data_IF_124531913945
#
_entry.id   IF_124531913945
#
_cell.length_a   1.000
_cell.length_b   1.000
_cell.length_c   1.000
_cell.angle_alpha   90.00
_cell.angle_beta   90.00
_cell.angle_gamma   90.00
#
_symmetry.space_group_name_H-M   'P 1'
#
loop_
_entity.id
_entity.type
_entity.pdbx_description
1 polymer ?
#
# COMPACT_ATOMS: atom_id res chain seq x y z
N UNK A 1 -4.70 -0.96 15.26
CA UNK A 1 -4.06 -0.73 14.63
C UNK A 1 -4.10 -0.10 12.90
N UNK A 2 -5.10 -0.10 12.58
CA UNK A 2 -5.94 0.18 11.17
C UNK A 2 -6.24 1.85 11.81
N UNK A 3 -6.74 2.50 12.78
CA UNK A 3 -6.96 3.43 13.01
C UNK A 3 -5.94 4.41 13.24
N UNK A 4 -5.03 3.82 13.66
CA UNK A 4 -3.87 5.07 13.79
C UNK A 4 -3.07 5.14 12.36
N UNK A 5 -3.57 4.60 11.41
CA UNK A 5 -3.19 4.98 9.60
C UNK A 5 -3.68 5.30 9.08
N UNK A 6 -4.90 5.40 9.60
CA UNK A 6 -5.93 6.34 8.72
C UNK A 6 -6.23 7.55 9.53
N UNK A 7 -5.69 7.78 10.68
CA UNK A 7 -5.33 8.89 11.12
C UNK A 7 -4.41 10.14 10.31
N UNK A 8 -3.43 8.99 10.25
CA UNK A 8 -1.97 9.72 9.53
C UNK A 8 -2.38 9.52 7.89
N UNK A 9 -2.73 8.65 7.29
CA UNK A 9 -3.11 8.69 5.95
C UNK A 9 -4.79 10.27 5.83
N UNK A 10 -5.33 10.66 6.93
CA UNK A 10 -5.85 11.70 6.41
C UNK A 10 -5.52 13.46 6.79
N UNK A 11 -4.44 13.05 7.94
CA UNK A 11 -3.69 14.57 7.92
C UNK A 11 -2.97 14.27 6.85
N UNK A 12 -2.06 13.88 5.97
CA UNK A 12 -1.29 13.87 5.09
C UNK A 12 -1.99 14.63 3.78
N UNK A 13 -3.36 13.54 3.63
CA UNK A 13 -4.08 14.31 2.87
C UNK A 13 -4.77 15.56 2.25
N UNK A 14 -5.44 15.84 3.62
CA UNK A 14 -5.29 17.05 3.95
C UNK A 14 -4.09 18.50 4.17
N UNK A 15 -3.45 18.17 4.30
CA UNK A 15 -2.26 19.10 4.22
C UNK A 15 -1.55 18.93 3.14
N UNK A 16 -1.67 17.87 2.23
CA UNK A 16 -1.45 18.54 0.63
C UNK A 16 -2.80 18.87 -0.06
N UNK A 17 -4.46 18.91 0.33
CA UNK A 17 -4.65 19.55 -0.22
C UNK A 17 -4.61 21.42 -1.03
N UNK A 18 -4.55 21.45 -2.03
CA UNK A 18 -4.31 22.43 -2.95
C UNK A 18 -2.92 22.51 -3.13
N UNK A 19 -1.85 21.73 -3.25
CA UNK A 19 -0.79 21.82 -3.22
C UNK A 19 -0.43 21.26 -4.66
N UNK A 20 0.15 21.92 -5.60
CA UNK A 20 0.23 20.91 -6.90
C UNK A 20 2.28 20.81 -6.82
N UNK A 21 2.64 19.78 -7.15
CA UNK A 21 3.53 19.21 -7.37
C UNK A 21 3.69 19.03 -9.08
N UNK A 22 5.11 18.96 -8.94
CA UNK A 22 5.89 18.96 -10.70
C UNK A 22 6.13 17.64 -10.62
N UNK A 23 6.17 16.88 -10.08
CA UNK A 23 6.74 15.12 -10.14
C UNK A 23 6.28 14.29 -8.96
N UNK A 24 6.13 12.97 -8.99
CA UNK A 24 5.86 12.22 -7.85
C UNK A 24 6.98 12.60 -6.96
N UNK A 25 7.94 12.92 -7.54
CA UNK A 25 9.38 12.45 -6.13
C UNK A 25 9.09 13.73 -5.11
N UNK A 26 8.76 14.78 -6.23
CA UNK A 26 8.23 16.19 -5.13
C UNK A 26 7.25 15.53 -4.26
N UNK A 27 6.26 15.02 -4.46
CA UNK A 27 5.05 14.37 -3.82
C UNK A 27 5.41 13.82 -2.86
N UNK A 28 6.20 12.57 -3.42
CA UNK A 28 6.95 11.66 -2.34
C UNK A 28 7.49 12.33 -1.40
N UNK A 29 8.85 13.52 -1.33
CA UNK A 29 9.09 14.33 -0.61
C UNK A 29 8.49 14.89 0.42
N UNK A 30 7.13 15.84 0.11
CA UNK A 30 6.34 16.34 0.83
C UNK A 30 5.53 15.17 1.84
N UNK A 31 5.43 13.91 1.04
CA UNK A 31 4.54 12.79 2.36
C UNK A 31 5.90 12.38 3.16
N UNK A 32 7.38 12.12 3.04
CA UNK A 32 7.63 11.79 3.90
C UNK A 32 7.85 12.87 4.68
N UNK A 33 8.65 13.86 4.35
CA UNK A 33 8.68 15.22 5.33
C UNK A 33 7.08 15.47 6.33
N UNK A 34 5.97 15.60 5.97
CA UNK A 34 4.67 15.60 6.62
C UNK A 34 4.39 14.14 7.80
N UNK A 35 4.90 12.89 7.26
CA UNK A 35 5.10 11.74 8.43
C UNK A 35 6.39 12.30 9.40
N UNK A 36 7.57 12.52 8.65
CA UNK A 36 8.19 12.20 9.85
C UNK A 36 8.17 14.08 10.97
N UNK A 37 7.53 14.95 10.51
CA UNK A 37 6.62 15.83 11.52
C UNK A 37 5.54 15.36 12.12
N UNK A 38 4.97 14.74 11.82
CA UNK A 38 3.69 13.86 12.34
C UNK A 38 4.48 13.01 13.63
N UNK A 39 5.68 12.26 12.84
CA UNK A 39 6.27 11.22 14.64
C UNK A 39 7.24 12.02 15.01
N UNK A 40 7.92 12.98 14.78
CA UNK A 40 8.56 13.67 15.65
C UNK A 40 7.71 14.69 16.75
N UNK A 41 5.87 14.88 16.33
CA UNK A 41 5.82 15.81 17.40
C UNK A 41 5.40 15.44 18.33
N UNK A 42 5.58 16.18 19.49
CA UNK A 42 5.45 16.48 20.76
C UNK A 42 4.65 17.56 21.28
N UNK A 43 3.47 17.33 22.41
CA UNK A 43 3.75 15.84 23.18
C UNK A 43 2.13 14.84 22.40
N UNK A 44 3.06 13.56 22.39
CA UNK A 44 2.08 12.74 22.17
C UNK A 44 1.36 11.66 22.91
N UNK A 45 0.29 11.70 22.63
CA UNK A 45 -0.65 11.06 23.90
C UNK A 45 -0.37 11.54 25.23
N UNK A 46 -0.55 12.28 25.60
CA UNK A 46 -0.35 13.24 26.87
C UNK A 46 1.44 12.77 27.98
N UNK A 47 2.16 12.41 26.49
CA UNK A 47 3.27 11.96 26.90
C UNK A 47 4.11 13.18 26.38
N UNK A 48 5.34 13.75 27.24
CA UNK A 48 6.43 14.16 26.96
C UNK A 48 7.81 14.01 25.68
N UNK A 49 7.13 13.08 25.24
CA UNK A 49 7.87 11.74 24.06
C UNK A 49 7.00 11.61 22.48
N UNK A 50 7.72 11.85 21.51
CA UNK A 50 6.91 11.49 20.20
C UNK A 50 6.73 10.09 19.90
N UNK A 51 6.17 10.14 18.90
CA UNK A 51 6.04 8.80 18.82
C UNK A 51 7.55 7.79 17.94
N UNK A 52 8.01 8.39 17.41
CA UNK A 52 9.55 7.90 17.25
C UNK A 52 10.17 7.43 18.57
N UNK A 53 10.56 8.81 19.18
CA UNK A 53 11.09 7.96 20.54
C UNK A 53 10.19 6.66 21.04
N UNK A 54 8.89 7.00 21.17
CA UNK A 54 8.50 5.34 21.79
C UNK A 54 8.94 3.94 20.94
N UNK A 55 8.76 4.58 19.58
CA UNK A 55 9.13 3.06 18.48
C UNK A 55 10.64 3.06 19.13
N UNK A 56 11.47 3.61 19.06
CA UNK A 56 13.05 3.59 19.09
C UNK A 56 13.02 2.51 20.41
N UNK A 57 13.03 3.40 21.63
CA UNK A 57 12.74 2.96 22.96
C UNK A 57 12.30 1.42 23.15
N UNK A 58 11.59 0.97 22.61
CA UNK A 58 10.10 -0.08 22.68
C UNK A 58 9.80 -1.09 21.43
N UNK A 59 9.76 -0.45 20.30
CA UNK A 59 9.41 -1.26 19.30
C UNK A 59 10.19 -1.74 18.14
N UNK A 60 11.20 -1.10 18.10
CA UNK A 60 12.57 -1.24 17.27
C UNK A 60 13.38 -2.30 17.18
N UNK A 61 13.74 -2.77 18.70
CA UNK A 61 14.17 -4.06 18.96
C UNK A 61 13.35 -5.27 18.50
N UNK A 62 12.09 -5.20 18.39
CA UNK A 62 11.24 -6.16 18.23
C UNK A 62 11.21 -6.60 16.44
N UNK A 63 11.27 -5.47 15.80
CA UNK A 63 10.85 -5.77 14.32
C UNK A 63 11.90 -7.16 13.62
N UNK A 64 11.36 -7.96 12.78
CA UNK A 64 12.51 -8.63 11.91
C UNK A 64 13.02 -7.74 10.86
N UNK A 65 14.20 -8.39 10.43
CA UNK A 65 14.84 -7.82 9.25
C UNK A 65 13.98 -7.63 8.58
N UNK A 66 14.89 -6.58 7.40
CA UNK A 66 13.61 -6.20 6.46
C UNK A 66 13.75 -7.61 5.31
N UNK A 67 12.80 -8.00 4.57
CA UNK A 67 12.81 -9.33 4.23
C UNK A 67 13.46 -8.87 2.64
N UNK A 68 14.30 -9.55 2.42
CA UNK A 68 15.16 -9.50 0.98
C UNK A 68 14.06 -9.73 -0.14
N UNK A 69 13.01 -9.78 -0.24
CA UNK A 69 12.29 -9.69 -1.33
C UNK A 69 11.21 -8.82 -0.70
N UNK A 70 11.12 -7.64 -2.10
CA UNK A 70 10.44 -6.34 -1.93
C UNK A 70 8.68 -7.38 -1.55
N UNK A 71 7.89 -6.31 -0.35
CA UNK A 71 6.13 -6.86 -0.75
C UNK A 71 5.82 -6.40 -2.00
N UNK A 72 5.36 -7.38 -3.07
CA UNK A 72 4.43 -7.23 -4.10
C UNK A 72 2.57 -7.47 -3.83
N UNK A 73 2.36 -6.63 -4.50
CA UNK A 73 1.12 -6.61 -4.28
C UNK A 73 0.47 -7.46 -4.94
N UNK A 74 -0.27 -8.55 -4.55
CA UNK A 74 -0.72 -10.32 -5.42
C UNK A 74 -2.57 -10.31 -5.14
N UNK A 75 -3.10 -9.78 -6.22
CA UNK A 75 -4.51 -9.98 -6.28
C UNK A 75 -5.18 -11.39 -6.78
N UNK A 76 -5.83 -12.22 -6.54
CA UNK A 76 -6.66 -13.28 -6.76
C UNK A 76 -7.66 -12.58 -7.66
N UNK A 77 -7.74 -12.70 -8.71
CA UNK A 77 -9.16 -12.88 -9.42
C UNK A 77 -9.91 -13.75 -9.84
N UNK A 78 -11.23 -14.40 -9.60
CA UNK A 78 -12.33 -15.49 -10.42
C UNK A 78 -12.40 -14.95 -11.84
N UNK A 79 -12.29 -15.65 -13.05
CA UNK A 79 -12.69 -15.52 -14.19
C UNK A 79 -13.30 -16.80 -14.63
N UNK A 80 -14.01 -16.89 -16.05
CA UNK A 80 -14.81 -18.08 -16.14
C UNK A 80 -13.85 -17.72 -17.65
N UNK A 81 -13.73 -18.36 -18.21
CA UNK A 81 -13.19 -18.96 -19.38
C UNK A 81 -14.08 -19.10 -20.63
N UNK A 82 -14.57 -18.32 -21.46
CA UNK A 82 -15.45 -17.66 -22.41
C UNK A 82 -14.92 -19.10 -23.73
N UNK A 83 -15.75 -19.21 -24.85
CA UNK A 83 -16.39 -20.09 -25.27
C UNK A 83 -14.86 -19.97 -26.78
N UNK A 84 -14.56 -18.95 -26.73
CA UNK A 84 -13.54 -17.84 -27.61
C UNK A 84 -12.17 -18.43 -26.66
N UNK A 85 -12.12 -19.41 -25.87
CA UNK A 85 -10.33 -19.36 -24.92
C UNK A 85 -9.41 -17.87 -24.41
N UNK A 86 -10.45 -17.19 -23.93
CA UNK A 86 -10.07 -16.34 -23.59
C UNK A 86 -10.51 -15.77 -22.11
N UNK A 87 -9.97 -15.31 -21.19
CA UNK A 87 -10.52 -14.49 -19.74
C UNK A 87 -10.25 -12.77 -20.11
N UNK A 88 -11.09 -12.41 -19.22
CA UNK A 88 -11.04 -10.71 -19.49
C UNK A 88 -10.99 -10.55 -17.61
N UNK A 89 -9.73 -9.79 -17.78
CA UNK A 89 -8.85 -9.18 -16.43
C UNK A 89 -8.69 -7.49 -16.31
N UNK A 90 -9.42 -6.91 -15.91
CA UNK A 90 -9.81 -5.73 -15.94
C UNK A 90 -10.72 -5.19 -17.46
N UNK A 91 -9.69 -5.14 -18.03
CA UNK A 91 -10.13 -4.03 -19.66
C UNK A 91 -9.19 -5.41 -20.31
N UNK A 92 -8.24 -6.16 -19.64
CA UNK A 92 -7.73 -6.70 -20.85
C UNK A 92 -8.00 -8.11 -20.80
N UNK A 93 -8.28 -8.77 -22.34
CA UNK A 93 -8.37 -10.39 -23.01
C UNK A 93 -6.36 -10.74 -22.83
N UNK A 94 -6.97 -12.22 -22.24
CA UNK A 94 -5.93 -13.23 -22.37
C UNK A 94 -6.32 -14.53 -22.92
N UNK A 95 -5.38 -15.18 -23.57
CA UNK A 95 -5.56 -16.07 -23.85
C UNK A 95 -4.98 -17.46 -22.94
N UNK A 96 -5.97 -18.81 -22.57
CA UNK A 96 -6.24 -19.54 -22.24
C UNK A 96 -5.84 -20.94 -22.68
N UNK A 97 -5.39 -22.19 -22.23
CA UNK A 97 -5.48 -23.18 -22.98
C UNK A 97 -6.90 -23.84 -23.20
N UNK A 98 -7.15 -24.36 -24.17
CA UNK A 98 -8.68 -24.31 -24.40
C UNK A 98 -9.16 -25.28 -24.11
N UNK A 99 -8.55 -26.19 -23.19
CA UNK A 99 -9.05 -27.23 -22.51
C UNK A 99 -9.45 -26.73 -20.75
N UNK A 100 -9.72 -25.60 -21.02
CA UNK A 100 -10.08 -24.76 -19.82
C UNK A 100 -12.06 -24.04 -20.26
N UNK A 101 -11.99 -24.22 -21.09
CA UNK A 101 -13.18 -23.43 -21.71
C UNK A 101 -14.40 -24.06 -21.36
N UNK A 102 -14.93 -22.97 -20.53
CA UNK A 102 -16.25 -23.06 -19.60
C UNK A 102 -15.84 -23.28 -17.89
N UNK A 103 -14.97 -23.78 -17.60
CA UNK A 103 -13.87 -23.46 -16.38
C UNK A 103 -14.21 -21.98 -15.79
N UNK A 104 -14.27 -21.88 -14.53
CA UNK A 104 -13.65 -20.94 -13.59
C UNK A 104 -12.29 -20.92 -13.32
N UNK A 105 -11.04 -20.05 -13.51
CA UNK A 105 -10.29 -20.35 -12.95
C UNK A 105 -10.01 -19.18 -12.33
N UNK A 106 -8.86 -19.50 -11.27
CA UNK A 106 -8.20 -18.91 -10.34
C UNK A 106 -6.93 -17.83 -11.11
N UNK A 107 -6.81 -16.56 -11.46
CA UNK A 107 -5.66 -15.74 -11.73
C UNK A 107 -5.23 -14.96 -10.95
N UNK A 108 -3.94 -15.28 -10.67
CA UNK A 108 -3.00 -14.84 -10.06
C UNK A 108 -2.34 -12.93 -11.00
N UNK A 109 -2.48 -12.12 -10.34
CA UNK A 109 -1.72 -10.83 -10.63
C UNK A 109 -0.62 -10.71 -10.04
N UNK A 110 0.69 -10.22 -10.72
CA UNK A 110 1.73 -9.53 -10.00
C UNK A 110 1.52 -8.08 -10.73
N UNK A 111 1.95 -7.15 -9.66
CA UNK A 111 1.49 -5.48 -9.42
C UNK A 111 2.71 -5.16 -10.03
#
# INVERSE_FOLDING_TARGET
MEAAVKIVTHKIIHALDGHQCVDLDELNDKIVSLVDAINDATPFRSQQSSRRDLFETYEQHLLADLAQTPWQHTEWKRAKVAPDFHIIVATVRYSVPHQLVGRTVDVFLWS
#
